data_IF_241689748721
#
_entry.id   IF_241689748721
#
_cell.length_a   1.000
_cell.length_b   1.000
_cell.length_c   1.000
_cell.angle_alpha   90.00
_cell.angle_beta   90.00
_cell.angle_gamma   90.00
#
_symmetry.space_group_name_H-M   'P 1'
#
loop_
_entity.id
_entity.type
_entity.pdbx_description
1 polymer ?
#
# COMPACT_ATOMS: atom_id res chain seq x y z
N UNK A 1 4.64 17.04 13.09
CA UNK A 1 3.44 17.45 13.82
C UNK A 1 1.99 16.69 13.33
N UNK A 2 0.97 16.75 14.03
CA UNK A 2 -0.74 16.12 13.62
C UNK A 2 -1.43 16.78 13.68
N UNK A 3 -2.51 16.83 12.71
CA UNK A 3 -3.68 17.31 12.29
C UNK A 3 -5.00 16.71 12.55
N UNK A 4 -5.55 16.65 13.70
CA UNK A 4 -6.61 15.88 13.85
C UNK A 4 -8.22 16.54 13.82
N UNK A 5 -8.62 15.85 12.10
CA UNK A 5 -9.92 16.34 11.91
C UNK A 5 -11.11 15.32 12.19
N UNK A 6 -12.18 15.36 13.53
CA UNK A 6 -13.15 14.96 13.43
C UNK A 6 -13.80 14.65 12.10
N UNK A 7 -14.46 13.74 12.01
CA UNK A 7 -15.53 13.55 10.75
C UNK A 7 -17.12 13.57 11.55
N UNK A 8 -17.60 14.46 10.64
CA UNK A 8 -18.95 14.61 11.19
C UNK A 8 -20.09 13.40 10.76
N UNK A 9 -20.12 13.07 9.60
CA UNK A 9 -21.01 11.81 8.75
C UNK A 9 -19.96 10.73 8.92
N UNK A 10 -19.58 9.62 9.81
CA UNK A 10 -18.69 8.51 9.72
C UNK A 10 -19.54 7.60 8.81
N UNK A 11 -19.07 6.81 8.05
CA UNK A 11 -19.64 5.59 7.50
C UNK A 11 -19.04 4.60 8.61
N UNK A 12 -19.80 3.40 8.29
CA UNK A 12 -19.88 1.68 9.13
C UNK A 12 -18.48 1.67 9.41
N UNK A 13 -17.51 2.39 9.00
CA UNK A 13 -16.39 1.53 9.04
C UNK A 13 -15.54 3.18 9.76
N UNK A 14 -15.82 3.91 10.01
CA UNK A 14 -15.44 5.19 10.60
C UNK A 14 -14.68 6.12 9.51
N UNK A 15 -14.46 6.10 8.42
CA UNK A 15 -14.27 7.01 7.59
C UNK A 15 -15.38 7.57 6.97
N UNK A 16 -15.20 8.98 6.68
CA UNK A 16 -15.80 10.27 6.03
C UNK A 16 -16.63 9.28 4.48
N UNK A 17 -17.91 9.66 4.56
CA UNK A 17 -18.46 9.42 3.17
C UNK A 17 -18.72 10.61 2.44
N UNK A 18 -19.45 9.86 1.41
CA UNK A 18 -19.58 11.11 0.44
C UNK A 18 -18.97 12.36 0.16
N UNK A 19 -19.44 13.56 0.00
CA UNK A 19 -19.45 14.60 0.26
C UNK A 19 -18.74 15.34 1.30
N UNK A 20 -18.76 14.65 2.30
CA UNK A 20 -17.81 14.93 3.64
C UNK A 20 -16.13 14.70 2.87
N UNK A 21 -16.43 13.37 2.19
CA UNK A 21 -14.91 12.95 2.00
C UNK A 21 -14.11 13.84 1.10
N UNK A 22 -14.72 14.20 0.00
CA UNK A 22 -13.95 15.04 -0.92
C UNK A 22 -13.82 16.41 -0.35
N UNK A 23 -14.55 16.86 0.36
CA UNK A 23 -14.68 18.32 1.08
C UNK A 23 -13.31 18.66 2.17
N UNK A 24 -13.18 17.25 2.79
CA UNK A 24 -12.22 16.98 3.61
C UNK A 24 -10.60 17.15 2.92
N UNK A 25 -10.88 16.40 1.42
CA UNK A 25 -9.68 15.94 0.87
C UNK A 25 -9.14 18.00 0.32
N UNK A 26 -10.36 18.28 -0.09
CA UNK A 26 -9.84 19.53 -0.60
C UNK A 26 -9.59 20.66 0.33
N UNK A 27 -9.58 20.25 1.44
CA UNK A 27 -9.47 21.23 2.20
C UNK A 27 -7.95 20.74 2.79
N UNK A 28 -7.44 19.54 2.78
CA UNK A 28 -6.22 18.81 3.25
C UNK A 28 -5.51 19.76 1.73
N UNK A 29 -5.28 19.59 0.76
CA UNK A 29 -5.08 20.34 -0.16
C UNK A 29 -4.65 21.80 -0.73
N UNK A 30 -5.64 22.32 0.07
CA UNK A 30 -5.21 23.65 0.36
C UNK A 30 -3.99 23.87 1.64
N UNK A 31 -3.99 23.15 2.24
CA UNK A 31 -3.21 22.87 3.80
C UNK A 31 -1.78 22.34 2.78
N UNK A 32 -2.11 21.69 2.32
CA UNK A 32 -0.35 21.00 1.44
C UNK A 32 0.19 22.14 0.04
N UNK A 33 -0.92 23.02 0.30
CA UNK A 33 -0.47 24.07 -0.87
C UNK A 33 0.33 25.15 -0.29
N UNK A 34 -0.47 25.22 0.79
CA UNK A 34 0.15 26.55 2.14
C UNK A 34 1.54 26.58 2.64
N UNK A 35 2.08 24.83 2.50
CA UNK A 35 2.94 24.34 3.33
C UNK A 35 3.89 23.92 2.87
N UNK A 36 3.99 24.07 1.47
CA UNK A 36 4.84 23.35 0.40
C UNK A 36 6.07 24.05 0.58
N UNK A 37 6.76 25.30 1.20
CA UNK A 37 8.04 25.82 0.74
C UNK A 37 8.50 25.46 2.69
N UNK A 38 7.33 24.99 3.40
CA UNK A 38 8.31 24.91 4.92
C UNK A 38 7.82 23.71 5.14
N UNK A 39 7.30 22.74 4.42
CA UNK A 39 6.90 21.22 5.15
C UNK A 39 6.05 20.32 4.45
N UNK A 40 5.48 19.19 4.62
CA UNK A 40 5.31 18.63 3.23
C UNK A 40 4.19 17.28 4.49
N UNK A 41 2.92 16.90 4.07
CA UNK A 41 2.35 15.81 4.49
C UNK A 41 3.24 14.64 4.07
N UNK A 42 2.98 13.67 4.88
CA UNK A 42 3.79 12.40 5.03
C UNK A 42 2.95 11.27 5.35
N UNK A 43 1.60 11.43 5.41
CA UNK A 43 0.39 10.16 5.50
C UNK A 43 -0.99 10.79 6.43
N UNK A 44 -1.83 9.88 6.46
CA UNK A 44 -2.54 10.19 7.46
C UNK A 44 -3.09 8.95 7.56
N UNK A 45 -3.94 8.98 8.71
CA UNK A 45 -5.14 7.69 9.34
C UNK A 45 -6.45 8.14 9.48
N UNK A 46 -7.00 7.04 8.65
CA UNK A 46 -8.54 7.55 8.86
C UNK A 46 -9.55 6.18 9.60
N UNK A 47 -9.53 6.38 11.19
CA UNK A 47 -10.84 5.43 11.63
C UNK A 47 -11.38 5.83 12.76
N UNK A 48 -12.20 5.13 13.33
CA UNK A 48 -13.19 5.58 14.64
C UNK A 48 -13.91 6.99 14.04
N UNK A 49 -14.02 7.39 13.23
CA UNK A 49 -14.54 9.10 13.38
C UNK A 49 -13.36 9.81 13.05
N UNK A 50 -12.10 9.71 13.16
CA UNK A 50 -10.74 10.79 13.09
C UNK A 50 -10.03 10.62 12.01
N UNK A 51 -9.77 11.57 11.63
CA UNK A 51 -8.43 11.58 10.42
C UNK A 51 -7.53 12.64 10.81
N UNK A 52 -6.40 11.90 11.22
CA UNK A 52 -5.05 12.13 11.28
C UNK A 52 -4.15 12.26 10.06
N UNK A 53 -3.93 13.63 9.87
CA UNK A 53 -3.26 14.46 9.26
C UNK A 53 -1.68 14.12 9.66
N UNK A 54 -0.64 13.81 9.11
CA UNK A 54 0.77 14.05 9.35
C UNK A 54 1.99 14.89 8.82
N UNK A 55 2.67 15.82 9.07
CA UNK A 55 3.08 16.85 8.52
C UNK A 55 4.74 16.73 9.26
N UNK A 56 6.00 16.97 8.45
CA UNK A 56 7.22 17.17 9.32
C UNK A 56 7.82 18.25 8.16
N UNK A 57 7.82 19.09 9.10
CA UNK A 57 8.37 20.78 8.84
C UNK A 57 10.00 21.09 9.59
N UNK A 58 10.55 21.94 8.62
CA UNK A 58 11.86 21.92 7.97
C UNK A 58 12.65 22.73 9.63
N UNK A 59 11.63 23.53 9.73
CA UNK A 59 11.33 24.65 11.35
C UNK A 59 10.06 24.57 11.53
N UNK A 60 9.46 25.31 13.23
CA UNK A 60 8.68 25.23 13.72
C UNK A 60 7.78 26.39 13.16
N UNK A 61 6.58 25.48 13.13
CA UNK A 61 5.62 26.15 11.93
C UNK A 61 4.50 26.22 12.99
N UNK A 62 2.91 27.11 12.49
CA UNK A 62 2.08 27.27 13.14
C UNK A 62 1.07 26.46 12.21
N UNK A 63 1.16 24.94 11.97
CA UNK A 63 -0.16 24.66 11.47
C UNK A 63 -1.41 24.68 11.76
N UNK A 64 -1.71 24.94 13.08
CA UNK A 64 -2.95 25.12 13.63
C UNK A 64 -3.36 26.14 13.25
N UNK A 65 -3.09 27.41 13.00
CA UNK A 65 -3.37 28.44 12.48
C UNK A 65 -3.45 28.00 10.44
N UNK A 66 -2.97 27.76 9.84
CA UNK A 66 -3.01 27.32 8.71
C UNK A 66 -4.39 26.44 8.86
N UNK A 67 -4.52 25.64 9.70
CA UNK A 67 -5.75 24.32 9.51
C UNK A 67 -7.15 25.41 9.92
N UNK A 68 -6.98 26.01 11.03
CA UNK A 68 -8.02 26.82 11.33
C UNK A 68 -8.82 27.74 10.50
N UNK A 69 -7.75 28.46 9.32
CA UNK A 69 -7.72 29.13 8.44
C UNK A 69 -9.09 28.63 7.13
N UNK A 70 -8.83 27.18 7.29
CA UNK A 70 -9.86 26.61 6.47
C UNK A 70 -10.71 25.64 7.02
N UNK A 71 -10.59 25.09 7.73
CA UNK A 71 -11.64 24.15 8.16
C UNK A 71 -12.64 24.84 9.38
N UNK A 72 -12.56 25.72 10.44
CA UNK A 72 -13.83 26.24 11.35
C UNK A 72 -15.03 26.91 10.33
N UNK A 73 -14.51 27.43 9.20
CA UNK A 73 -15.32 28.50 8.36
C UNK A 73 -16.64 27.13 8.08
N UNK A 74 -15.88 25.77 7.89
CA UNK A 74 -17.03 24.28 7.56
C UNK A 74 -17.05 24.01 8.65
N UNK A 75 -17.22 24.55 10.15
CA UNK A 75 -17.82 23.74 11.30
C UNK A 75 -16.66 22.82 11.92
N UNK A 76 -15.35 22.52 11.93
CA UNK A 76 -14.77 21.60 12.09
C UNK A 76 -14.16 22.38 13.18
N UNK A 77 -13.93 21.14 14.37
CA UNK A 77 -13.25 21.43 15.47
C UNK A 77 -12.11 20.85 15.45
N UNK A 78 -10.83 20.91 14.97
CA UNK A 78 -9.67 20.90 14.75
C UNK A 78 -8.67 20.74 15.69
N UNK A 79 -7.73 19.83 15.65
CA UNK A 79 -6.52 19.60 17.18
C UNK A 79 -5.27 19.58 16.27
N UNK A 80 -4.41 20.67 16.96
CA UNK A 80 -3.27 20.36 16.78
C UNK A 80 -2.01 19.53 17.59
N UNK A 81 -1.38 18.42 17.30
CA UNK A 81 -0.17 17.71 18.11
C UNK A 81 0.84 18.04 17.90
N UNK A 82 2.16 18.08 18.59
CA UNK A 82 3.56 17.59 18.52
C UNK A 82 3.77 16.21 18.59
N UNK A 83 4.18 15.18 17.51
CA UNK A 83 4.92 14.29 18.30
C UNK A 83 5.97 14.48 18.51
N UNK A 84 6.74 13.74 19.77
CA UNK A 84 8.01 14.05 19.73
C UNK A 84 8.98 12.82 19.67
N UNK A 85 10.07 12.43 18.64
CA UNK A 85 10.69 11.66 18.14
C UNK A 85 11.93 12.17 18.54
N UNK A 86 12.96 10.57 18.61
CA UNK A 86 13.98 10.92 19.42
C UNK A 86 14.89 11.03 18.28
N UNK A 87 14.89 10.66 16.90
CA UNK A 87 15.50 10.84 16.01
C UNK A 87 14.03 11.56 15.11
N UNK A 88 14.67 12.02 14.10
CA UNK A 88 14.12 12.19 12.53
C UNK A 88 13.47 11.35 11.73
N UNK A 89 12.00 11.41 11.42
CA UNK A 89 11.39 10.05 11.06
C UNK A 89 11.05 8.85 11.46
N UNK A 90 11.84 8.63 13.35
CA UNK A 90 11.32 7.24 13.78
C UNK A 90 9.87 7.09 13.49
N UNK A 91 8.79 7.94 14.15
CA UNK A 91 7.60 8.08 13.80
C UNK A 91 7.04 7.30 12.59
N UNK A 92 7.70 8.31 11.46
CA UNK A 92 7.48 7.78 9.69
C UNK A 92 7.36 6.40 9.50
N UNK A 93 8.42 5.67 9.55
CA UNK A 93 9.34 4.35 9.51
C UNK A 93 8.74 3.50 10.38
N UNK A 94 8.44 3.90 11.42
CA UNK A 94 8.11 2.66 12.46
C UNK A 94 6.43 2.44 12.46
N UNK A 95 5.61 3.49 12.10
CA UNK A 95 4.47 3.37 11.97
C UNK A 95 3.75 4.24 10.58
N UNK A 96 4.20 4.85 10.03
CA UNK A 96 3.08 5.38 8.52
C UNK A 96 3.93 4.72 7.95
N UNK A 97 5.36 4.58 7.40
CA UNK A 97 5.54 3.30 6.50
C UNK A 97 4.86 2.00 6.30
N UNK A 98 4.13 1.60 4.90
CA UNK A 98 3.55 0.83 4.72
C UNK A 98 4.77 -0.64 4.98
N UNK A 99 4.81 -1.51 5.46
CA UNK A 99 5.30 -3.16 5.68
C UNK A 99 5.43 -3.56 4.46
N UNK A 100 5.87 -4.43 4.29
CA UNK A 100 6.11 -5.44 2.75
C UNK A 100 4.87 -5.70 2.57
N UNK A 101 3.71 -6.16 3.36
CA UNK A 101 2.75 -6.80 2.46
C UNK A 101 2.03 -5.39 1.94
N UNK A 102 2.07 -4.60 2.64
CA UNK A 102 1.33 -3.32 2.76
C UNK A 102 1.69 -2.97 1.27
N UNK A 103 2.85 -2.97 1.28
CA UNK A 103 3.89 -2.34 -0.21
C UNK A 103 3.14 -3.27 -1.69
N UNK A 104 3.31 -4.72 -1.01
CA UNK A 104 2.44 -5.70 -2.21
C UNK A 104 1.15 -5.86 -2.95
N UNK A 105 -0.01 -4.97 -1.52
CA UNK A 105 -1.03 -5.23 -1.67
C UNK A 105 -1.38 -3.99 -2.42
N UNK A 106 -0.60 -3.04 -2.59
CA UNK A 106 -0.45 -1.55 -3.21
C UNK A 106 -0.40 -2.00 -4.73
N UNK A 107 0.33 -3.10 -4.99
CA UNK A 107 1.29 -3.63 -6.42
C UNK A 107 -0.04 -4.25 -6.84
N UNK A 108 -0.16 -5.21 -5.85
CA UNK A 108 -1.52 -5.98 -6.44
C UNK A 108 -2.73 -4.70 -6.50
N UNK A 109 -3.45 -4.36 -5.96
CA UNK A 109 -4.86 -3.45 -6.31
C UNK A 109 -4.54 -2.72 -7.71
N UNK A 110 -3.41 -2.09 -8.01
CA UNK A 110 -2.82 -1.49 -9.57
C UNK A 110 -3.46 -2.59 -10.65
N UNK A 111 -2.60 -3.90 -10.38
CA UNK A 111 -3.09 -4.79 -11.32
C UNK A 111 -4.49 -5.17 -11.24
N UNK A 112 -4.91 -5.38 -9.97
CA UNK A 112 -6.66 -5.70 -10.45
C UNK A 112 -7.55 -4.66 -11.08
N UNK A 113 -7.31 -3.14 -10.62
CA UNK A 113 -7.92 -2.10 -11.30
C UNK A 113 -7.72 -2.11 -12.52
N UNK A 114 -6.67 -2.39 -12.97
CA UNK A 114 -6.28 -2.54 -14.42
C UNK A 114 -7.29 -3.49 -14.95
N UNK A 115 -7.40 -4.86 -14.28
CA UNK A 115 -8.06 -5.79 -14.91
C UNK A 115 -9.33 -5.70 -14.96
N UNK A 116 -10.29 -4.99 -13.72
CA UNK A 116 -11.34 -4.03 -14.34
C UNK A 116 -12.22 -3.36 -14.81
N UNK A 117 -11.06 -2.38 -15.28
CA UNK A 117 -10.65 -1.14 -16.54
C UNK A 117 -10.82 -1.94 -17.91
N UNK A 118 -10.15 -3.37 -17.82
CA UNK A 118 -10.51 -3.70 -18.99
C UNK A 118 -11.70 -4.42 -19.29
N UNK A 119 -12.49 -5.09 -18.16
CA UNK A 119 -13.74 -5.26 -18.13
C UNK A 119 -13.91 -6.76 -17.87
N UNK A 120 -13.08 -7.18 -17.22
CA UNK A 120 -12.33 -8.37 -16.32
C UNK A 120 -13.62 -8.31 -15.02
N UNK A 121 -14.42 -9.48 -14.71
CA UNK A 121 -14.98 -9.42 -13.95
C UNK A 121 -14.37 -10.34 -11.92
N UNK A 122 -13.30 -11.11 -12.00
CA UNK A 122 -12.36 -11.46 -11.41
C UNK A 122 -12.67 -12.57 -10.74
N UNK A 123 -13.90 -12.91 -11.54
CA UNK A 123 -15.09 -13.78 -11.01
C UNK A 123 -14.25 -15.66 -11.08
N UNK A 124 -13.81 -15.65 -12.25
CA UNK A 124 -13.03 -16.92 -12.61
C UNK A 124 -11.79 -17.10 -12.32
N UNK A 125 -11.19 -18.00 -11.94
CA UNK A 125 -9.82 -18.48 -11.50
C UNK A 125 -9.36 -18.94 -12.67
N UNK A 126 -7.53 -18.93 -13.10
CA UNK A 126 -6.90 -18.77 -13.86
C UNK A 126 -5.60 -18.55 -13.69
N UNK A 127 -4.88 -18.97 -14.91
CA UNK A 127 -3.36 -19.11 -14.62
C UNK A 127 -2.92 -17.35 -14.23
N UNK A 128 -2.24 -17.51 -12.96
CA UNK A 128 -1.14 -16.55 -12.27
C UNK A 128 0.31 -16.95 -12.69
N UNK A 129 0.58 -16.09 -13.04
CA UNK A 129 2.22 -16.22 -13.53
C UNK A 129 2.85 -15.26 -12.26
N UNK A 130 4.02 -15.89 -11.72
CA UNK A 130 4.48 -14.87 -10.65
C UNK A 130 6.11 -15.01 -10.42
N UNK A 131 6.55 -14.40 -9.93
CA UNK A 131 8.20 -14.10 -10.43
C UNK A 131 9.01 -13.88 -9.33
N UNK A 132 10.26 -14.31 -8.31
CA UNK A 132 11.17 -14.23 -7.35
C UNK A 132 12.03 -14.00 -7.63
N UNK A 133 13.20 -13.55 -7.80
CA UNK A 133 14.24 -13.19 -7.96
C UNK A 133 15.51 -13.62 -6.78
N UNK A 134 16.54 -13.62 -7.18
CA UNK A 134 17.77 -14.69 -6.49
C UNK A 134 19.22 -13.67 -6.83
N UNK A 135 19.63 -14.03 -6.10
CA UNK A 135 21.36 -13.29 -5.76
C UNK A 135 22.11 -14.79 -6.43
N UNK A 136 21.66 -16.11 -5.83
CA UNK A 136 22.60 -17.37 -5.78
C UNK A 136 21.24 -18.39 -6.66
N UNK A 137 22.51 -19.12 -7.47
CA UNK A 137 21.27 -20.20 -7.99
C UNK A 137 21.30 -21.35 -6.55
N UNK A 138 21.90 -21.51 -5.56
CA UNK A 138 21.54 -22.08 -4.90
C UNK A 138 20.30 -22.36 -3.73
N UNK A 139 19.74 -20.66 -3.74
CA UNK A 139 18.90 -19.96 -2.92
C UNK A 139 17.44 -20.33 -3.76
N UNK A 140 17.74 -19.96 -5.80
CA UNK A 140 16.76 -20.22 -6.42
C UNK A 140 16.02 -21.82 -6.48
N UNK A 141 17.33 -22.54 -6.00
CA UNK A 141 17.00 -23.88 -6.12
C UNK A 141 16.36 -24.48 -4.90
N UNK A 142 16.77 -23.65 -3.75
CA UNK A 142 15.81 -24.30 -2.59
C UNK A 142 14.01 -23.51 -2.86
N UNK A 143 14.20 -22.50 -2.74
CA UNK A 143 13.21 -21.52 -3.09
C UNK A 143 11.80 -22.52 -4.30
N UNK A 144 12.54 -23.41 -5.78
CA UNK A 144 12.34 -23.66 -6.50
C UNK A 144 11.45 -25.16 -5.63
N UNK A 145 12.04 -25.71 -4.96
CA UNK A 145 11.32 -26.98 -3.77
C UNK A 145 10.32 -26.60 -2.93
N UNK A 146 10.13 -25.53 -2.80
CA UNK A 146 9.16 -24.85 -1.59
C UNK A 146 7.82 -24.89 -2.00
N UNK A 147 8.09 -24.09 -3.68
CA UNK A 147 7.01 -23.09 -4.18
C UNK A 147 6.15 -24.58 -4.80
N UNK A 148 6.86 -25.60 -5.27
CA UNK A 148 6.40 -26.94 -5.87
C UNK A 148 5.88 -27.54 -4.42
N UNK A 149 5.57 -27.44 -3.30
CA UNK A 149 5.41 -27.78 -2.29
C UNK A 149 3.79 -27.01 -2.01
N UNK A 150 3.90 -26.04 -2.18
CA UNK A 150 2.96 -25.11 -1.83
C UNK A 150 1.66 -25.16 -3.34
N UNK A 151 2.62 -26.27 -4.28
CA UNK A 151 0.96 -26.46 -5.74
C UNK A 151 1.37 -25.45 -6.53
N UNK A 152 2.60 -24.91 -6.58
CA UNK A 152 3.31 -23.77 -8.19
C UNK A 152 3.72 -25.15 -9.34
N UNK A 153 4.03 -24.46 -9.64
CA UNK A 153 4.13 -24.75 -10.94
C UNK A 153 5.39 -24.63 -11.61
N UNK A 154 6.49 -24.91 -12.18
CA UNK A 154 7.73 -23.72 -12.61
C UNK A 154 7.78 -23.69 -14.41
N UNK A 155 7.88 -22.97 -14.69
CA UNK A 155 7.47 -22.27 -16.22
C UNK A 155 9.65 -22.36 -16.52
N UNK A 156 9.68 -23.82 -16.69
CA UNK A 156 10.89 -24.25 -16.65
C UNK A 156 11.42 -23.96 -18.31
N UNK A 157 11.81 -22.63 -18.64
CA UNK A 157 12.36 -22.94 -20.29
C UNK A 157 14.02 -23.33 -20.45
N UNK A 158 14.73 -24.62 -20.94
CA UNK A 158 15.59 -25.27 -20.51
C UNK A 158 16.47 -24.02 -21.38
N UNK A 159 16.50 -23.56 -22.19
CA UNK A 159 17.48 -22.60 -23.05
C UNK A 159 17.86 -21.11 -21.85
N UNK A 160 17.49 -21.23 -20.97
CA UNK A 160 17.49 -20.33 -19.92
C UNK A 160 17.93 -20.40 -18.17
N UNK A 161 19.31 -21.73 -18.01
CA UNK A 161 18.51 -22.52 -16.77
C UNK A 161 19.50 -21.59 -15.81
N UNK A 162 20.38 -20.79 -16.37
CA UNK A 162 21.17 -19.52 -15.50
C UNK A 162 20.55 -18.70 -15.07
N UNK A 163 19.14 -18.01 -15.21
CA UNK A 163 18.37 -16.87 -14.86
C UNK A 163 18.28 -16.83 -13.52
N UNK A 164 18.57 -15.99 -12.74
CA UNK A 164 18.58 -15.74 -11.40
C UNK A 164 17.16 -15.43 -10.82
N UNK A 165 16.31 -16.13 -11.25
CA UNK A 165 14.92 -16.51 -10.86
C UNK A 165 13.79 -16.93 -11.40
N UNK A 166 12.87 -17.49 -10.61
CA UNK A 166 11.84 -18.52 -10.72
C UNK A 166 10.50 -17.79 -11.23
N UNK A 167 10.26 -18.44 -12.60
CA UNK A 167 8.96 -17.81 -12.91
C UNK A 167 8.00 -19.22 -12.51
N UNK A 168 7.07 -18.59 -11.73
CA UNK A 168 6.25 -19.51 -11.45
C UNK A 168 4.54 -19.77 -11.79
N UNK A 169 3.85 -20.32 -11.85
CA UNK A 169 2.32 -20.68 -12.20
C UNK A 169 1.20 -21.39 -11.06
N UNK A 170 0.13 -20.88 -11.00
CA UNK A 170 -0.59 -21.89 -10.29
C UNK A 170 -2.18 -21.24 -10.78
N UNK A 171 -2.98 -21.74 -10.80
CA UNK A 171 -4.51 -21.59 -10.97
C UNK A 171 -5.15 -20.45 -9.86
N UNK A 172 -5.28 -19.44 -9.95
CA UNK A 172 -5.82 -18.68 -8.47
C UNK A 172 -6.82 -17.70 -8.78
N UNK A 173 -7.61 -17.76 -7.67
CA UNK A 173 -8.54 -16.09 -8.28
C UNK A 173 -8.20 -14.58 -7.45
N UNK A 174 -8.57 -14.09 -8.44
CA UNK A 174 -7.39 -12.40 -9.10
C UNK A 174 -8.61 -11.50 -8.00
N UNK A 175 -9.41 -12.01 -7.71
CA UNK A 175 -9.88 -10.80 -6.66
C UNK A 175 -8.62 -10.40 -5.24
N UNK A 176 -9.15 -8.63 -5.58
CA UNK A 176 -8.25 -8.21 -4.34
C UNK A 176 -8.07 -9.46 -3.44
N UNK A 177 -8.43 -9.67 -2.73
CA UNK A 177 -8.37 -10.63 -1.23
C UNK A 177 -7.61 -11.89 -1.52
N UNK A 178 -8.04 -12.91 -2.58
CA UNK A 178 -7.13 -14.08 -2.83
C UNK A 178 -6.26 -13.46 -3.54
N UNK A 179 -5.85 -12.51 -4.15
CA UNK A 179 -4.02 -12.84 -4.60
C UNK A 179 -3.44 -11.95 -3.68
N UNK A 180 -3.87 -11.59 -2.67
CA UNK A 180 -3.52 -10.96 -1.15
C UNK A 180 -2.70 -12.33 -0.71
N UNK A 181 -3.63 -13.04 -0.54
CA UNK A 181 -3.04 -14.19 0.07
C UNK A 181 -1.99 -15.09 -0.43
N UNK A 182 -2.27 -15.15 -1.63
CA UNK A 182 -1.19 -15.75 -2.51
C UNK A 182 0.21 -15.03 -2.33
N UNK A 183 -0.08 -14.01 -2.48
CA UNK A 183 1.52 -13.12 -2.52
C UNK A 183 1.95 -12.95 -1.55
N UNK A 184 1.01 -12.30 -0.39
CA UNK A 184 1.95 -13.04 0.88
C UNK A 184 2.76 -14.00 1.87
N UNK A 185 2.38 -15.19 1.03
CA UNK A 185 3.08 -16.70 1.42
C UNK A 185 4.25 -16.39 0.23
N UNK A 186 4.07 -15.60 -0.88
CA UNK A 186 5.74 -15.77 -1.68
C UNK A 186 6.03 -14.91 -1.88
N UNK A 187 5.90 -13.51 -0.88
CA UNK A 187 6.72 -12.79 -0.17
C UNK A 187 7.20 -13.27 1.17
N UNK A 188 7.24 -13.85 1.98
CA UNK A 188 7.74 -15.16 2.96
C UNK A 188 8.92 -15.60 2.39
N UNK A 189 8.34 -16.23 1.56
CA UNK A 189 8.82 -17.22 1.18
C UNK A 189 10.35 -16.69 0.30
N UNK A 190 9.81 -15.75 -0.77
CA UNK A 190 10.93 -14.79 -1.09
C UNK A 190 12.29 -14.60 0.08
N UNK A 191 12.07 -13.94 0.67
CA UNK A 191 12.94 -13.58 2.12
C UNK A 191 13.48 -14.67 2.79
N UNK A 192 12.55 -16.05 3.17
CA UNK A 192 13.47 -17.23 3.68
C UNK A 192 14.33 -17.74 2.45
N UNK A 193 14.13 -17.70 1.38
CA UNK A 193 15.34 -18.06 0.57
C UNK A 193 16.19 -16.69 0.13
N UNK A 194 16.59 -15.81 0.33
CA UNK A 194 17.16 -14.92 0.45
C UNK A 194 16.90 -14.20 -1.18
N UNK A 195 15.55 -14.40 -1.84
CA UNK A 195 14.79 -13.81 -3.02
C UNK A 195 14.60 -12.73 -2.27
N UNK A 196 13.61 -12.31 -3.87
CA UNK A 196 12.61 -11.03 -4.08
C UNK A 196 11.88 -11.28 -4.80
N UNK A 197 10.65 -11.24 -4.25
CA UNK A 197 9.63 -11.78 -4.93
C UNK A 197 9.30 -10.09 -5.95
N UNK A 198 8.73 -10.29 -6.96
CA UNK A 198 8.71 -9.25 -7.87
C UNK A 198 7.22 -9.17 -8.47
N UNK A 199 6.10 -9.75 -8.57
CA UNK A 199 5.06 -9.62 -8.66
C UNK A 199 4.14 -10.73 -9.55
N UNK A 200 3.13 -10.22 -10.13
CA UNK A 200 2.68 -10.88 -10.65
C UNK A 200 1.61 -10.72 -12.08
N UNK A 201 1.25 -11.38 -12.81
CA UNK A 201 0.66 -11.33 -13.99
C UNK A 201 -0.31 -12.21 -14.33
N UNK A 202 -1.67 -11.70 -15.28
CA UNK A 202 -2.39 -12.57 -15.54
C UNK A 202 -3.11 -12.45 -17.07
N UNK A 203 -4.09 -13.15 -17.48
CA UNK A 203 -4.93 -12.62 -18.34
C UNK A 203 -5.86 -12.53 -18.72
N UNK A 204 -6.52 -10.91 -19.11
CA UNK A 204 -7.93 -10.79 -18.83
C UNK A 204 -9.28 -11.96 -19.36
N UNK A 205 -10.08 -11.90 -18.46
CA UNK A 205 -11.02 -12.84 -19.20
C UNK A 205 -12.28 -11.89 -18.79
N UNK A 206 -13.18 -11.71 -19.76
CA UNK A 206 -14.00 -11.38 -19.97
C UNK A 206 -15.75 -12.11 -19.57
#
# INVERSE_FOLDING_TARGET
>A
MVLRIPIKNPGESGTPINEEADLINDLEDKINNEIIDFGFNVGRITTDGLRDVFYYFSKPYELEKVAEKYFIEHGYEIEVHNIEEENPWDFYFAFLYPNKYQIQHMGNRKVVDQLRESGDTLENSRRVDLWIYFQSIEDKVNSDAKVILLGFNIDSDPSHDDRMYSHIYRSDNVDFHSINEVTDILVDLAEECNGEYDGWGTTVVK
#
